data_IF_455801204682
#
_entry.id   IF_455801204682
#
_cell.length_a   1.000
_cell.length_b   1.000
_cell.length_c   1.000
_cell.angle_alpha   90.00
_cell.angle_beta   90.00
_cell.angle_gamma   90.00
#
_symmetry.space_group_name_H-M   'P 1'
#
loop_
_entity.id
_entity.type
_entity.pdbx_description
1 polymer ?
#
# COMPACT_ATOMS: atom_id res chain seq x y z
N UNK A 1 -23.95 -4.75 -10.62
CA UNK A 1 -23.72 -5.44 -8.94
C UNK A 1 -22.87 -4.52 -8.68
N UNK A 2 -23.24 -3.63 -7.10
CA UNK A 2 -22.30 -2.97 -6.20
C UNK A 2 -21.58 -3.81 -5.31
N UNK A 3 -19.81 -3.99 -5.95
CA UNK A 3 -19.49 -5.00 -5.06
C UNK A 3 -18.79 -4.44 -3.79
N UNK A 4 -19.18 -2.95 -2.88
CA UNK A 4 -19.13 -3.08 -1.68
C UNK A 4 -19.95 -3.42 -0.83
N UNK A 5 -21.64 -2.76 -1.42
CA UNK A 5 -22.69 -3.70 -0.40
C UNK A 5 -22.54 -5.38 -0.68
N UNK A 6 -22.27 -5.92 -2.09
CA UNK A 6 -22.00 -7.39 -1.93
C UNK A 6 -21.03 -7.76 -0.83
N UNK A 7 -20.07 -7.15 -0.37
CA UNK A 7 -19.16 -7.44 0.41
C UNK A 7 -19.26 -6.84 1.44
N UNK A 8 -20.44 -6.44 1.91
CA UNK A 8 -20.27 -5.59 3.17
C UNK A 8 -19.62 -4.70 3.66
N UNK A 9 -19.17 -3.54 2.57
CA UNK A 9 -17.98 -3.01 3.15
C UNK A 9 -18.80 -1.04 2.97
N UNK A 10 -17.81 -0.73 3.93
CA UNK A 10 -18.65 0.67 4.00
C UNK A 10 -17.60 1.54 3.57
N UNK A 11 -18.08 2.41 2.51
CA UNK A 11 -17.96 3.70 1.85
C UNK A 11 -18.12 4.59 2.42
N UNK A 12 -16.68 5.60 2.77
CA UNK A 12 -16.66 6.46 3.13
C UNK A 12 -16.70 8.05 2.25
N UNK A 13 -16.94 9.29 2.45
CA UNK A 13 -16.68 9.96 1.36
C UNK A 13 -15.55 10.81 1.64
N UNK A 14 -14.94 10.48 0.22
CA UNK A 14 -12.98 11.12 0.18
C UNK A 14 -12.95 12.58 0.02
N UNK A 15 -11.58 13.22 0.85
CA UNK A 15 -11.23 14.55 0.87
C UNK A 15 -11.31 15.00 -0.52
N UNK A 16 -10.48 14.94 -1.02
CA UNK A 16 -9.76 15.24 -2.67
C UNK A 16 -10.69 14.81 -3.86
N UNK A 17 -11.12 13.74 -3.68
CA UNK A 17 -11.61 12.97 -5.29
C UNK A 17 -13.21 12.29 -4.50
N UNK A 18 -13.71 12.02 -6.01
CA UNK A 18 -15.30 11.39 -6.00
C UNK A 18 -15.02 10.42 -5.76
N UNK A 19 -14.57 9.21 -5.98
CA UNK A 19 -14.15 7.62 -5.72
C UNK A 19 -14.34 7.64 -3.59
N UNK A 20 -15.41 6.74 -3.30
CA UNK A 20 -15.07 6.75 -2.09
C UNK A 20 -13.86 5.92 -1.51
N UNK A 21 -13.53 5.95 -0.07
CA UNK A 21 -12.69 5.33 0.87
C UNK A 21 -13.59 4.09 1.32
N UNK A 22 -12.69 3.50 1.90
CA UNK A 22 -12.92 2.21 2.38
C UNK A 22 -12.98 2.13 4.28
N UNK A 23 -13.95 2.15 5.02
CA UNK A 23 -13.94 2.50 5.99
C UNK A 23 -12.85 1.36 6.68
N UNK A 24 -13.24 0.04 6.08
CA UNK A 24 -12.48 -1.40 7.02
C UNK A 24 -11.12 -1.01 6.43
N UNK A 25 -10.60 -0.46 5.41
CA UNK A 25 -9.17 -0.58 4.94
C UNK A 25 -8.21 0.54 5.89
N UNK A 26 -7.25 -0.20 6.40
CA UNK A 26 -6.47 0.93 7.41
C UNK A 26 -5.82 1.81 6.85
N UNK A 27 -5.13 1.66 5.32
CA UNK A 27 -4.55 2.61 4.35
C UNK A 27 -5.40 2.79 3.16
N UNK A 28 -5.85 3.87 2.83
CA UNK A 28 -6.09 4.53 1.69
C UNK A 28 -5.69 5.56 0.59
N UNK A 29 -5.44 5.45 -0.42
CA UNK A 29 -4.88 6.55 -1.01
C UNK A 29 -5.84 7.16 -2.22
N UNK A 30 -6.06 8.36 -2.13
CA UNK A 30 -7.33 9.11 -2.87
C UNK A 30 -6.08 9.48 -4.08
N UNK A 31 -6.26 9.70 -5.22
CA UNK A 31 -5.36 9.43 -6.70
C UNK A 31 -6.39 10.31 -7.26
N UNK A 32 -5.88 11.19 -8.10
CA UNK A 32 -6.43 11.38 -9.27
C UNK A 32 -5.28 11.00 -10.94
N UNK A 33 -6.10 10.62 -12.03
CA UNK A 33 -5.72 10.41 -12.79
C UNK A 33 -4.66 11.23 -13.74
N UNK A 34 -3.60 10.71 -13.76
CA UNK A 34 -2.50 11.22 -14.70
C UNK A 34 -2.48 11.19 -15.62
N UNK A 35 -1.86 9.77 -16.28
CA UNK A 35 -2.05 8.87 -17.77
C UNK A 35 -2.06 6.87 -17.51
N UNK A 36 -2.32 6.86 -18.24
CA UNK A 36 -2.66 5.82 -18.65
C UNK A 36 -2.46 5.09 -20.13
N UNK A 37 -1.95 3.73 -20.22
CA UNK A 37 -1.82 2.82 -21.84
C UNK A 37 -2.05 1.61 -21.48
N UNK A 38 -2.86 1.04 -22.22
CA UNK A 38 -3.57 -0.32 -22.14
C UNK A 38 -4.34 -0.82 -21.03
N UNK A 39 -3.52 -1.67 -20.08
CA UNK A 39 -3.99 -1.93 -18.48
C UNK A 39 -3.00 -1.29 -17.83
N UNK A 40 -1.94 -0.55 -18.42
CA UNK A 40 -1.53 0.51 -17.15
C UNK A 40 -2.32 1.34 -16.73
N UNK A 41 -2.25 2.11 -15.45
CA UNK A 41 -3.23 3.29 -14.77
C UNK A 41 -1.96 3.83 -13.97
N UNK A 42 -1.98 5.19 -13.92
CA UNK A 42 -0.89 5.74 -13.29
C UNK A 42 -2.02 6.80 -12.43
N UNK A 43 -1.86 7.26 -11.61
CA UNK A 43 -2.24 8.23 -10.55
C UNK A 43 -1.19 8.64 -9.59
N UNK A 44 -1.89 10.51 -9.57
CA UNK A 44 -0.65 11.22 -8.44
C UNK A 44 -2.01 11.16 -7.31
N UNK A 45 -0.95 10.33 -6.53
CA UNK A 45 -1.74 10.76 -4.81
C UNK A 45 -1.71 11.91 -4.75
N UNK A 46 -2.86 12.49 -4.38
CA UNK A 46 -3.13 14.11 -3.88
C UNK A 46 -4.05 13.87 -1.97
N UNK A 47 -3.67 12.52 -1.55
CA UNK A 47 -4.60 12.79 -0.19
C UNK A 47 -3.87 10.99 0.23
N UNK A 48 -3.72 10.82 1.91
CA UNK A 48 -3.70 9.43 2.01
C UNK A 48 -4.56 9.34 3.46
N UNK A 49 -5.69 8.36 4.04
CA UNK A 49 -5.81 8.12 5.20
C UNK A 49 -5.23 6.58 5.64
N UNK A 50 -4.65 6.77 6.76
CA UNK A 50 -4.19 5.66 7.48
C UNK A 50 -4.61 5.91 8.65
N UNK A 51 -4.75 4.76 9.32
CA UNK A 51 -4.97 4.57 10.87
C UNK A 51 -3.68 5.09 11.71
N UNK A 52 -4.02 5.97 12.39
CA UNK A 52 -2.89 7.01 13.17
C UNK A 52 -2.00 5.80 14.17
N UNK A 53 -2.02 4.53 14.83
CA UNK A 53 -1.24 3.61 15.20
C UNK A 53 -0.65 3.47 14.15
N UNK A 54 -0.57 3.32 12.45
CA UNK A 54 0.59 2.75 11.59
C UNK A 54 1.17 3.97 11.16
N UNK A 55 0.58 5.24 11.85
CA UNK A 55 1.68 6.26 11.28
C UNK A 55 3.09 6.54 12.89
N UNK A 56 2.71 5.96 13.94
CA UNK A 56 3.71 5.94 14.85
C UNK A 56 4.56 4.92 15.27
N UNK A 57 4.62 3.68 14.43
CA UNK A 57 5.34 2.72 14.14
C UNK A 57 6.82 2.70 13.72
N UNK A 58 7.22 1.65 14.29
CA UNK A 58 8.29 1.12 13.55
C UNK A 58 8.08 0.26 11.75
N UNK A 59 8.71 0.09 11.06
CA UNK A 59 8.60 -0.03 9.43
C UNK A 59 7.85 -2.05 10.10
N UNK A 60 8.22 -2.24 10.88
CA UNK A 60 8.32 -3.76 11.75
C UNK A 60 6.94 -3.70 11.93
N UNK A 61 6.67 -2.83 13.17
CA UNK A 61 5.27 -3.22 13.68
C UNK A 61 4.16 -2.63 12.29
N UNK A 62 4.64 -1.78 11.53
CA UNK A 62 3.61 -1.00 10.47
C UNK A 62 3.11 -2.21 9.57
N UNK A 63 4.25 -3.38 9.09
CA UNK A 63 3.37 -4.07 8.83
C UNK A 63 2.94 -5.36 9.39
N UNK A 64 3.21 -5.57 10.43
CA UNK A 64 2.80 -6.47 11.57
C UNK A 64 1.26 -5.91 11.84
N UNK A 65 1.09 -4.55 12.11
CA UNK A 65 -0.47 -4.26 12.11
C UNK A 65 -1.53 -4.17 10.83
N UNK A 66 -0.78 -3.87 9.76
CA UNK A 66 -1.18 -3.84 7.89
C UNK A 66 -2.10 -5.40 8.22
N UNK A 67 -1.37 -5.88 8.48
CA UNK A 67 -1.40 -7.46 8.32
C UNK A 67 -1.55 -7.26 6.76
N UNK A 68 -1.01 -6.48 5.72
CA UNK A 68 -0.83 -7.13 4.20
C UNK A 68 -1.10 -8.10 3.44
N UNK A 69 -2.47 -8.53 2.97
CA UNK A 69 -2.47 -9.90 2.38
C UNK A 69 -1.37 -9.50 0.47
N UNK A 70 -1.08 -10.37 -0.04
CA UNK A 70 -0.09 -10.44 -1.36
C UNK A 70 -0.83 -11.36 -2.02
N UNK A 71 -1.11 -11.41 -3.98
CA UNK A 71 -1.23 -12.60 -3.99
C UNK A 71 -0.40 -13.55 -4.46
N UNK A 72 -0.37 -14.40 -4.24
CA UNK A 72 0.63 -16.08 -4.73
C UNK A 72 0.36 -16.12 -5.85
N UNK A 73 0.84 -16.07 -7.39
CA UNK A 73 0.23 -17.02 -8.41
C UNK A 73 -1.02 -16.06 -8.55
N UNK A 74 -2.23 -17.22 -9.24
CA UNK A 74 -3.54 -16.60 -9.69
C UNK A 74 -4.67 -16.98 -8.68
N UNK A 75 -4.50 -17.89 -7.93
CA UNK A 75 -5.64 -18.21 -7.02
C UNK A 75 -5.51 -18.11 -5.31
N UNK A 76 -4.24 -17.69 -5.02
CA UNK A 76 -3.60 -18.17 -3.52
C UNK A 76 -3.38 -16.71 -2.63
N UNK A 77 -3.51 -16.07 -2.03
CA UNK A 77 -2.84 -15.40 -1.37
C UNK A 77 -2.17 -15.48 -0.03
N UNK A 78 -0.82 -14.66 0.24
CA UNK A 78 -0.32 -14.41 1.73
C UNK A 78 -0.16 -13.54 2.38
N UNK A 79 0.26 -13.28 3.59
CA UNK A 79 0.56 -12.69 4.29
C UNK A 79 2.56 -12.17 4.29
N UNK A 80 2.51 -10.97 4.84
CA UNK A 80 4.00 -11.07 4.72
C UNK A 80 4.28 -11.95 6.14
N UNK A 81 5.91 -12.73 5.62
CA UNK A 81 6.30 -13.62 6.54
C UNK A 81 7.09 -13.09 7.53
N UNK A 82 8.60 -13.30 7.96
CA UNK A 82 9.48 -13.10 9.19
C UNK A 82 10.27 -11.79 7.89
N UNK A 83 10.32 -10.53 8.53
CA UNK A 83 10.38 -9.53 8.84
C UNK A 83 12.10 -9.19 9.54
N UNK A 84 12.98 -8.99 8.27
CA UNK A 84 14.78 -9.00 8.97
C UNK A 84 15.21 -7.93 8.39
N UNK A 85 16.00 -6.99 9.53
CA UNK A 85 16.85 -6.02 8.98
C UNK A 85 18.26 -6.89 7.83
N UNK A 86 18.44 -6.14 6.57
CA UNK A 86 19.55 -6.55 5.53
C UNK A 86 20.65 -6.18 6.69
N UNK A 87 21.80 -7.12 6.86
CA UNK A 87 22.78 -6.84 7.21
C UNK A 87 23.51 -5.54 6.40
N UNK A 88 24.61 -4.80 7.31
CA UNK A 88 24.89 -3.07 6.93
C UNK A 88 26.00 -3.79 6.20
N UNK A 89 26.92 -4.78 5.68
CA UNK A 89 28.20 -4.83 5.02
C UNK A 89 27.01 -4.94 3.19
N UNK A 90 26.20 -5.03 3.37
CA UNK A 90 25.32 -5.32 2.10
C UNK A 90 24.94 -4.08 1.68
N UNK A 91 24.46 -3.58 2.32
CA UNK A 91 23.67 -2.01 2.21
C UNK A 91 25.36 -1.23 1.91
N UNK A 92 26.62 -1.18 2.40
CA UNK A 92 27.62 -0.36 2.27
C UNK A 92 28.05 -0.47 0.85
N UNK A 93 27.78 -1.71 0.24
CA UNK A 93 28.61 -2.45 -0.88
C UNK A 93 27.57 -2.03 -1.72
N UNK A 94 26.47 -1.53 -1.67
CA UNK A 94 25.10 -1.15 -2.76
C UNK A 94 25.57 0.29 -2.96
N UNK A 95 25.83 0.91 -1.89
CA UNK A 95 26.20 2.56 -2.28
C UNK A 95 27.14 2.64 -2.72
N UNK A 96 28.11 1.97 -2.55
CA UNK A 96 29.25 2.11 -3.03
C UNK A 96 29.68 1.55 -4.65
N UNK A 97 28.75 0.91 -5.12
CA UNK A 97 28.20 0.32 -6.65
C UNK A 97 27.45 1.64 -6.93
N UNK A 98 26.58 2.13 -6.36
CA UNK A 98 25.80 3.50 -7.27
C UNK A 98 26.48 5.12 -7.13
N UNK A 99 27.54 4.90 -6.21
CA UNK A 99 28.24 5.61 -6.30
C UNK A 99 29.54 6.43 -7.93
N UNK A 100 29.59 4.92 -7.91
CA UNK A 100 30.34 4.78 -8.82
C UNK A 100 29.67 5.08 -10.72
N UNK A 101 28.19 5.07 -10.71
CA UNK A 101 26.97 5.34 -11.38
C UNK A 101 27.22 6.78 -11.91
#
# INVERSE_FOLDING_TARGET
>A
VNELEKAHLTALPAQKVKPPIIKECALNFECKLDWYRETIIVGKVVNTLVDTELIHCTVKERQERLQQMFLVGARMYGKIGDIKELPLEILRKYEKELSKQ
#
